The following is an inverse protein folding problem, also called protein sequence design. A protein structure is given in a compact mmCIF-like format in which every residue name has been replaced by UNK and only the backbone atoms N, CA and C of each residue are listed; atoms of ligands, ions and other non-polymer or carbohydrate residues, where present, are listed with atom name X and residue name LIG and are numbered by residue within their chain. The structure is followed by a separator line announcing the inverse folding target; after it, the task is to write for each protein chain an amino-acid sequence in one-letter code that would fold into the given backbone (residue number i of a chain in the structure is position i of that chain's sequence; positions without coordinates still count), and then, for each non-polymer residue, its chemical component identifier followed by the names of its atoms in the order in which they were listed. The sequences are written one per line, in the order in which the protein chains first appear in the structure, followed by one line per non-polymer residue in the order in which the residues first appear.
data_IF_706366160017
#
_entry.id   IF_706366160017
#
_cell.length_a   1.000
_cell.length_b   1.000
_cell.length_c   1.000
_cell.angle_alpha   90.00
_cell.angle_beta   90.00
_cell.angle_gamma   90.00
#
_symmetry.space_group_name_H-M   'P 1'
#
loop_
_entity.id
_entity.type
_entity.pdbx_description
1 polymer ?
#
# COMPACT_ATOMS: atom_id res chain seq x y z
N UNK A 1 -8.32 -17.33 -8.71
CA UNK A 1 -9.06 -17.70 -9.04
C UNK A 1 -9.82 -18.42 -8.46
N UNK A 2 -9.87 -19.41 -7.56
CA UNK A 2 -10.40 -19.91 -7.22
C UNK A 2 -11.54 -19.54 -5.92
N UNK A 3 -11.16 -18.57 -5.51
CA UNK A 3 -12.14 -17.93 -4.54
C UNK A 3 -13.57 -17.37 -4.78
N UNK A 4 -13.38 -17.13 -6.25
CA UNK A 4 -14.89 -16.43 -6.64
C UNK A 4 -14.93 -16.35 -8.19
N UNK A 5 -14.03 -17.61 -8.47
CA UNK A 5 -14.69 -18.46 -9.84
C UNK A 5 -14.18 -16.90 -10.93
N UNK A 6 -14.05 -15.54 -10.68
CA UNK A 6 -13.65 -14.59 -11.80
C UNK A 6 -12.12 -14.66 -12.11
N UNK A 7 -12.02 -14.39 -13.39
CA UNK A 7 -10.83 -13.42 -13.80
C UNK A 7 -10.04 -12.50 -13.00
N UNK A 8 -8.68 -12.50 -12.99
CA UNK A 8 -7.95 -11.58 -12.02
C UNK A 8 -6.99 -10.93 -12.82
N UNK A 9 -7.34 -9.43 -12.86
CA UNK A 9 -6.69 -8.17 -13.58
C UNK A 9 -5.56 -8.34 -12.70
N UNK A 10 -3.97 -8.04 -13.24
CA UNK A 10 -2.86 -7.76 -12.24
C UNK A 10 -1.85 -6.43 -13.16
N UNK A 11 -1.51 -5.86 -11.85
CA UNK A 11 -1.05 -4.24 -12.42
C UNK A 11 0.38 -4.26 -11.64
N UNK A 12 1.13 -4.51 -12.84
CA UNK A 12 2.84 -4.38 -12.31
C UNK A 12 3.22 -3.18 -11.41
N UNK A 13 3.30 -2.09 -10.57
CA UNK A 13 3.53 -0.85 -10.43
C UNK A 13 4.91 -0.14 -10.98
N UNK A 14 5.80 -1.65 -11.57
CA UNK A 14 6.79 -0.39 -12.05
C UNK A 14 6.76 -1.13 -13.50
N UNK A 15 5.52 -0.98 -14.45
CA UNK A 15 5.56 -1.01 -15.36
C UNK A 15 5.27 0.01 -15.74
N UNK A 16 5.94 0.58 -16.92
CA UNK A 16 6.14 1.56 -17.47
C UNK A 16 4.35 2.46 -17.73
N UNK A 17 4.09 1.65 -18.53
CA UNK A 17 2.50 2.14 -19.45
C UNK A 17 1.57 2.06 -17.70
N UNK A 18 1.65 1.55 -16.66
CA UNK A 18 1.52 1.30 -15.29
C UNK A 18 1.50 2.63 -15.13
N UNK A 19 2.91 2.84 -14.69
CA UNK A 19 3.26 4.29 -13.97
C UNK A 19 2.71 5.50 -14.95
N UNK A 20 2.61 5.70 -16.50
CA UNK A 20 2.06 6.55 -17.13
C UNK A 20 0.62 6.41 -16.86
N UNK A 21 0.11 5.53 -16.62
CA UNK A 21 -1.88 5.07 -16.05
C UNK A 21 -1.82 5.89 -14.79
N UNK A 22 -1.11 5.98 -13.77
CA UNK A 22 -0.78 6.30 -12.62
C UNK A 22 -0.63 7.64 -12.77
N UNK A 23 0.17 8.49 -13.28
CA UNK A 23 0.63 9.41 -13.31
C UNK A 23 -0.59 10.30 -14.31
N UNK A 24 -1.27 10.09 -14.90
CA UNK A 24 -2.11 10.37 -15.82
C UNK A 24 -4.15 10.39 -14.67
N UNK A 25 -3.89 10.04 -13.77
CA UNK A 25 -4.91 9.41 -13.12
C UNK A 25 -5.55 8.50 -13.09
N UNK A 26 -6.03 8.01 -14.32
CA UNK A 26 -6.51 7.20 -15.02
C UNK A 26 -6.60 5.92 -13.77
N UNK A 27 -5.52 5.28 -13.42
CA UNK A 27 -5.32 4.05 -12.56
C UNK A 27 -6.15 4.33 -11.30
N UNK A 28 -6.47 5.48 -10.93
CA UNK A 28 -6.97 5.60 -9.52
C UNK A 28 -8.98 5.75 -9.96
N UNK A 29 -9.04 6.15 -11.19
CA UNK A 29 -10.74 6.10 -11.54
C UNK A 29 -10.93 4.52 -11.57
N UNK A 30 -10.06 3.85 -12.19
CA UNK A 30 -10.52 2.17 -12.29
C UNK A 30 -10.26 1.48 -10.76
N UNK A 31 -9.64 1.81 -9.86
CA UNK A 31 -9.33 1.27 -8.66
C UNK A 31 -11.13 1.96 -7.85
N UNK A 32 -11.36 3.21 -7.64
CA UNK A 32 -12.37 3.90 -7.82
C UNK A 32 -13.75 2.78 -8.12
N UNK A 33 -13.45 2.58 -9.73
CA UNK A 33 -14.91 1.48 -10.44
C UNK A 33 -14.69 0.80 -9.42
N UNK A 34 -13.85 -0.51 -9.87
CA UNK A 34 -13.66 -1.93 -8.79
C UNK A 34 -13.70 -1.90 -7.60
N UNK A 35 -13.69 -0.63 -6.81
CA UNK A 35 -14.27 -0.80 -5.21
C UNK A 35 -15.94 -0.78 -5.38
N UNK A 36 -16.12 0.31 -5.95
CA UNK A 36 -17.80 0.86 -6.49
C UNK A 36 -18.32 -0.82 -6.71
N UNK A 37 -17.83 -1.62 -8.09
CA UNK A 37 -18.78 -2.98 -8.72
C UNK A 37 -18.43 -4.16 -7.60
N UNK A 38 -17.67 -4.02 -6.52
CA UNK A 38 -17.22 -4.82 -5.52
C UNK A 38 -16.76 -5.81 -5.79
N UNK A 39 -15.47 -5.16 -6.56
CA UNK A 39 -14.08 -6.13 -6.64
C UNK A 39 -13.45 -6.62 -5.34
N UNK A 40 -12.41 -7.73 -5.49
CA UNK A 40 -11.44 -8.05 -4.59
C UNK A 40 -10.43 -7.20 -5.11
N UNK A 41 -10.28 -6.35 -4.22
CA UNK A 41 -8.72 -5.55 -4.13
C UNK A 41 -7.66 -5.90 -3.70
N UNK A 42 -6.52 -6.23 -3.91
CA UNK A 42 -5.24 -6.79 -3.30
C UNK A 42 -3.89 -6.20 -4.18
N UNK A 43 -3.21 -5.46 -2.95
CA UNK A 43 -1.57 -4.95 -3.19
C UNK A 43 -0.73 -6.31 -2.64
N UNK A 44 0.58 -5.99 -3.18
CA UNK A 44 1.85 -6.89 -2.80
C UNK A 44 3.03 -5.72 -2.93
N UNK A 45 3.64 -6.06 -1.56
CA UNK A 45 5.02 -6.19 -1.68
C UNK A 45 5.96 -6.63 -1.97
N UNK A 46 6.94 -6.28 -3.40
CA UNK A 46 8.03 -7.25 -3.92
C UNK A 46 9.27 -7.46 -2.74
N UNK A 47 9.16 -8.80 -3.26
CA UNK A 47 10.72 -9.20 -2.15
C UNK A 47 10.40 -10.33 -1.18
N UNK A 48 11.18 -10.86 -0.67
CA UNK A 48 11.31 -12.10 0.21
C UNK A 48 10.66 -11.24 1.85
N UNK A 49 9.62 -11.98 3.09
CA UNK A 49 10.29 -11.75 4.60
C UNK A 49 11.46 -11.84 4.95
N UNK A 50 12.43 -11.37 4.90
CA UNK A 50 13.27 -11.25 5.36
C UNK A 50 13.03 -11.24 6.88
N UNK A 51 13.03 -11.70 7.81
CA UNK A 51 12.50 -11.86 9.22
C UNK A 51 14.46 -11.04 9.71
N UNK A 52 14.67 -9.34 9.83
CA UNK A 52 15.42 -9.12 10.38
C UNK A 52 14.75 -9.70 11.83
N UNK A 53 15.61 -10.57 12.36
CA UNK A 53 16.29 -10.77 13.44
C UNK A 53 16.99 -9.59 14.09
N UNK A 54 17.06 -8.56 14.17
CA UNK A 54 17.72 -8.07 14.60
C UNK A 54 18.93 -8.47 15.39
N UNK A 55 19.78 -9.57 15.03
CA UNK A 55 21.01 -9.99 16.13
C UNK A 55 22.08 -8.45 15.88
N UNK A 56 22.13 -7.99 17.02
CA UNK A 56 22.91 -7.12 17.66
C UNK A 56 24.31 -7.49 16.82
N UNK A 57 24.95 -7.30 15.62
CA UNK A 57 26.37 -7.22 15.02
C UNK A 57 26.47 -6.24 15.72
N UNK A 58 28.01 -6.37 16.44
CA UNK A 58 28.61 -5.58 17.30
C UNK A 58 30.01 -5.57 16.33
N UNK A 59 30.04 -4.05 15.73
CA UNK A 59 31.14 -3.45 15.25
C UNK A 59 30.78 -3.54 13.47
N UNK A 60 29.93 -3.16 12.66
CA UNK A 60 29.95 -3.51 11.41
C UNK A 60 29.18 -1.97 11.17
N UNK A 61 29.96 -1.30 10.59
CA UNK A 61 29.63 0.13 9.55
C UNK A 61 28.03 -0.41 9.43
N UNK A 62 26.95 -0.07 10.02
CA UNK A 62 25.69 0.25 10.18
C UNK A 62 25.61 1.25 8.56
N UNK A 63 25.33 0.95 7.42
CA UNK A 63 25.05 1.64 6.57
C UNK A 63 23.41 2.29 6.93
N UNK A 64 23.15 3.56 7.49
CA UNK A 64 22.04 4.01 7.78
C UNK A 64 21.41 4.27 6.79
N UNK A 65 19.85 3.31 6.77
CA UNK A 65 19.09 3.38 6.05
C UNK A 65 18.43 4.39 6.59
N UNK A 66 18.68 5.87 5.66
CA UNK A 66 18.14 6.74 5.59
C UNK A 66 16.86 6.93 6.56
N UNK A 67 16.89 7.84 7.27
CA UNK A 67 15.82 8.22 8.36
C UNK A 67 14.42 8.62 7.86
N UNK A 68 13.79 7.98 7.41
CA UNK A 68 12.30 7.97 6.53
C UNK A 68 11.70 6.99 6.94
N UNK A 69 9.93 7.75 6.29
CA UNK A 69 8.81 6.54 7.13
C UNK A 69 9.52 5.54 6.67
N UNK A 70 8.48 4.52 8.18
CA UNK A 70 9.01 3.10 7.87
C UNK A 70 8.26 2.42 6.61
N UNK A 71 9.36 1.67 5.81
CA UNK A 71 8.62 1.12 4.59
C UNK A 71 7.80 -0.42 4.79
N UNK A 72 6.49 -0.16 3.73
CA UNK A 72 5.42 -1.28 4.20
C UNK A 72 6.98 -2.64 4.16
N UNK A 73 6.00 -3.97 4.84
CA UNK A 73 6.97 -5.39 4.98
C UNK A 73 7.13 -5.83 3.62
N UNK A 74 8.07 -6.32 3.24
CA UNK A 74 8.71 -7.22 1.99
C UNK A 74 7.94 -8.50 1.87
N UNK A 75 7.53 -8.43 0.64
CA UNK A 75 7.16 -10.15 0.53
C UNK A 75 5.26 -10.32 1.20
N UNK A 76 5.17 -9.26 1.40
CA UNK A 76 3.66 -9.17 1.92
C UNK A 76 2.26 -8.93 1.32
N UNK A 77 1.24 -9.52 1.11
CA UNK A 77 0.06 -8.94 0.82
C UNK A 77 -0.74 -8.24 1.98
N UNK A 78 -1.83 -7.13 1.18
CA UNK A 78 -2.50 -6.68 1.82
C UNK A 78 -4.05 -6.21 0.88
N UNK A 79 -5.29 -6.40 1.72
CA UNK A 79 -6.45 -6.47 0.90
C UNK A 79 -6.84 -4.47 0.86
N UNK A 80 -7.00 -4.26 -0.46
CA UNK A 80 -7.09 -2.71 -0.39
C UNK A 80 -8.82 -2.63 0.33
N UNK A 81 -8.90 -2.28 1.34
CA UNK A 81 -10.23 -2.16 2.13
C UNK A 81 -11.09 -1.04 1.84
N UNK A 82 -10.15 0.52 1.44
CA UNK A 82 -11.19 1.29 0.98
C UNK A 82 -10.20 2.04 -0.42
N UNK A 83 -10.96 2.90 -1.42
CA UNK A 83 -10.35 4.40 -2.11
C UNK A 83 -11.25 5.50 -1.70
N UNK A 84 -10.97 6.48 -1.72
CA UNK A 84 -11.42 7.45 -1.17
C UNK A 84 -10.75 8.65 -1.63
N UNK A 85 -11.35 9.59 -2.43
CA UNK A 85 -10.87 10.83 -2.79
C UNK A 85 -11.50 11.65 -2.25
N UNK A 86 -11.00 12.96 -1.41
CA UNK A 86 -11.38 14.30 -1.09
C UNK A 86 -11.40 15.25 -1.80
N UNK A 87 -12.31 16.23 -1.10
CA UNK A 87 -12.68 17.98 -2.30
C UNK A 87 -11.64 18.59 -2.47
N UNK A 88 -10.34 18.21 -1.61
CA UNK A 88 -9.30 18.84 -1.86
C UNK A 88 -8.05 18.02 -3.18
N UNK A 89 -8.62 17.12 -3.88
CA UNK A 89 -8.03 16.14 -4.29
C UNK A 89 -6.93 15.01 -3.88
N UNK A 90 -6.99 14.82 -2.64
CA UNK A 90 -6.47 14.11 -1.71
C UNK A 90 -6.83 12.79 -2.17
N UNK A 91 -5.79 11.58 -2.39
CA UNK A 91 -6.45 10.50 -2.99
C UNK A 91 -6.24 9.40 -1.67
N UNK A 92 -6.77 8.51 -1.04
CA UNK A 92 -6.26 7.97 0.08
C UNK A 92 -6.70 6.64 -0.17
N UNK A 93 -5.63 6.07 0.12
CA UNK A 93 -6.27 4.20 0.10
C UNK A 93 -6.33 3.70 1.21
N UNK A 94 -7.28 2.75 1.89
CA UNK A 94 -7.37 1.94 3.25
C UNK A 94 -6.58 0.50 2.99
N UNK A 95 -5.77 0.38 3.71
CA UNK A 95 -4.95 -1.13 3.44
C UNK A 95 -4.96 -1.72 5.08
N UNK A 96 -5.54 -3.52 4.51
CA UNK A 96 -5.97 -4.22 5.73
C UNK A 96 -4.78 -5.36 5.59
N UNK A 97 -3.79 -5.41 6.27
CA UNK A 97 -2.94 -6.26 6.98
C UNK A 97 -3.55 -7.86 7.20
N UNK A 98 -3.06 -8.91 6.87
CA UNK A 98 -3.75 -10.44 7.03
C UNK A 98 -3.61 -10.46 8.08
N UNK A 99 -2.90 -9.77 8.77
CA UNK A 99 -1.93 -10.16 10.48
C UNK A 99 -1.90 -9.01 11.03
N UNK A 100 -2.32 -9.25 12.60
CA UNK A 100 -2.41 -7.67 13.14
C UNK A 100 -0.58 -7.15 13.67
N UNK A 101 0.24 -7.45 12.69
CA UNK A 101 1.45 -7.19 12.81
C UNK A 101 2.31 -6.12 12.44
N UNK A 102 1.58 -5.42 11.55
CA UNK A 102 1.74 -4.10 11.01
C UNK A 102 0.75 -2.95 11.00
N UNK A 103 1.36 -2.02 11.09
CA UNK A 103 0.56 -1.02 11.44
C UNK A 103 1.35 0.43 10.28
N UNK A 104 0.82 0.92 9.60
CA UNK A 104 1.59 2.14 8.68
C UNK A 104 1.64 3.26 9.90
N UNK A 105 2.80 3.64 10.13
CA UNK A 105 3.34 5.03 10.81
C UNK A 105 3.38 6.60 9.86
N UNK A 106 3.29 6.75 8.81
CA UNK A 106 3.53 7.23 7.92
C UNK A 106 2.51 8.26 7.62
N UNK A 107 2.37 9.09 6.65
CA UNK A 107 1.47 9.84 5.89
C UNK A 107 -0.04 8.94 5.90
N UNK A 108 -1.15 9.53 6.65
CA UNK A 108 -2.63 9.07 7.09
C UNK A 108 -2.40 7.99 7.74
N UNK A 109 -1.57 7.36 8.89
CA UNK A 109 -1.55 6.73 9.53
C UNK A 109 -2.73 6.94 11.01
N UNK A 110 -2.72 5.76 11.55
CA UNK A 110 -3.75 6.30 12.55
C UNK A 110 -3.31 7.74 13.95
N UNK A 111 -1.86 7.94 14.16
CA UNK A 111 -1.04 9.14 14.51
C UNK A 111 -0.79 10.50 13.56
N UNK A 112 -1.17 10.36 12.41
CA UNK A 112 -0.94 11.60 11.40
C UNK A 112 -1.43 12.94 11.63
N UNK A 113 -0.72 13.70 11.84
CA UNK A 113 -1.48 14.87 11.95
C UNK A 113 -2.66 15.70 10.29
N UNK A 114 -1.61 14.67 9.43
CA UNK A 114 -2.62 15.05 7.96
C UNK A 114 -4.03 14.61 8.73
N UNK A 115 -4.57 13.91 9.17
CA UNK A 115 -6.16 13.78 9.33
C UNK A 115 -6.94 14.87 9.61
N UNK A 116 -7.39 16.03 9.15
CA UNK A 116 -7.78 16.91 9.50
C UNK A 116 -9.66 16.92 9.12
N UNK A 117 -10.47 17.81 9.61
CA UNK A 117 -11.91 17.40 9.76
C UNK A 117 -12.92 17.13 8.94
N UNK A 118 -11.87 17.94 7.29
CA UNK A 118 -12.62 17.56 6.15
C UNK A 118 -12.05 16.09 5.79
N UNK A 119 -11.11 15.45 6.36
CA UNK A 119 -10.59 14.09 5.86
C UNK A 119 -11.45 13.29 6.74
N UNK A 120 -12.48 13.22 7.48
CA UNK A 120 -12.60 12.16 8.88
C UNK A 120 -13.93 12.31 8.50
#
# INVERSE_FOLDING_TARGET
QDLTGCPTSCYNLKDDYVQHFIANGQFWELLKFFMNEGYLLSFSTHGEEKYSRKKPVEGGDAEEEEAGEPPLPRGQAFAIADVQEFDDGTQIMRLRAPLKKYQWSGDWSDTSPKWTQEVL
#
